data_IF_886462381439
#
_entry.id   IF_886462381439
#
_cell.length_a   1.000
_cell.length_b   1.000
_cell.length_c   1.000
_cell.angle_alpha   90.00
_cell.angle_beta   90.00
_cell.angle_gamma   90.00
#
_symmetry.space_group_name_H-M   'P 1'
#
loop_
_entity.id
_entity.type
_entity.pdbx_description
1 polymer ?
#
# COMPACT_ATOMS: atom_id res chain seq x y z
N UNK A 1 -19.66 -11.62 -39.47
CA UNK A 1 -20.52 -12.96 -38.95
C UNK A 1 -19.91 -13.25 -37.70
N UNK A 2 -19.85 -13.23 -36.88
CA UNK A 2 -18.79 -13.96 -35.63
C UNK A 2 -17.40 -13.69 -34.95
N UNK A 3 -17.28 -13.15 -33.82
CA UNK A 3 -17.63 -13.79 -32.75
C UNK A 3 -16.56 -13.01 -32.10
N UNK A 4 -17.27 -12.30 -30.32
CA UNK A 4 -17.11 -12.83 -28.97
C UNK A 4 -15.84 -11.62 -28.89
N UNK A 5 -16.63 -10.56 -28.02
CA UNK A 5 -16.49 -10.74 -26.25
C UNK A 5 -15.59 -11.13 -25.87
N UNK A 6 -14.84 -10.60 -24.86
CA UNK A 6 -14.36 -10.83 -23.64
C UNK A 6 -12.82 -9.17 -23.27
N UNK A 7 -13.74 -8.32 -22.47
CA UNK A 7 -13.34 -8.00 -20.98
C UNK A 7 -11.97 -8.12 -20.71
N UNK A 8 -11.19 -7.40 -21.21
CA UNK A 8 -9.88 -6.74 -20.61
C UNK A 8 -9.82 -6.53 -19.16
N UNK A 9 -10.44 -7.19 -18.29
CA UNK A 9 -9.87 -7.38 -16.86
C UNK A 9 -8.63 -7.77 -16.85
N UNK A 10 -7.64 -6.75 -16.94
CA UNK A 10 -6.32 -6.84 -17.05
C UNK A 10 -5.86 -7.26 -14.86
N UNK A 11 -6.79 -8.71 -14.40
CA UNK A 11 -6.31 -8.59 -13.27
C UNK A 11 -5.69 -9.70 -13.01
N UNK A 12 -4.05 -9.81 -12.24
CA UNK A 12 -3.94 -10.46 -10.77
C UNK A 12 -3.57 -11.78 -11.22
N UNK A 13 -2.00 -11.92 -12.36
CA UNK A 13 -0.88 -12.59 -12.16
C UNK A 13 0.14 -12.74 -12.37
N UNK A 14 0.94 -12.31 -11.24
CA UNK A 14 2.78 -12.45 -11.17
C UNK A 14 2.60 -13.46 -9.74
N UNK A 15 2.44 -14.26 -9.94
CA UNK A 15 3.02 -15.52 -9.31
C UNK A 15 4.37 -16.10 -9.46
N UNK A 16 5.26 -15.36 -9.15
CA UNK A 16 6.90 -16.29 -9.27
C UNK A 16 7.28 -16.84 -8.18
N UNK A 17 6.89 -17.51 -7.97
CA UNK A 17 7.67 -18.67 -6.99
C UNK A 17 9.29 -18.84 -7.62
N UNK A 18 10.00 -18.43 -6.75
CA UNK A 18 11.54 -18.90 -6.39
C UNK A 18 11.78 -19.00 -4.71
N UNK A 19 12.01 -20.42 -4.60
CA UNK A 19 12.35 -21.11 -3.89
C UNK A 19 13.68 -20.62 -3.81
N UNK A 20 14.33 -19.57 -2.88
CA UNK A 20 15.38 -19.39 -2.01
C UNK A 20 15.52 -19.17 -0.61
N UNK A 21 15.80 -20.33 0.52
CA UNK A 21 15.61 -20.39 1.60
C UNK A 21 17.15 -19.31 1.82
N UNK A 22 16.94 -18.22 2.20
CA UNK A 22 17.80 -17.83 3.19
C UNK A 22 16.56 -17.08 4.20
N UNK A 23 16.62 -17.58 5.59
CA UNK A 23 16.43 -16.82 6.83
C UNK A 23 16.77 -15.74 7.51
N UNK A 24 16.04 -14.81 6.33
CA UNK A 24 16.45 -13.45 6.76
C UNK A 24 14.79 -13.31 8.17
N UNK A 25 15.48 -12.70 8.78
CA UNK A 25 14.48 -12.22 10.15
C UNK A 25 13.27 -11.40 9.36
N UNK A 26 12.69 -11.82 9.10
CA UNK A 26 11.05 -10.44 8.14
C UNK A 26 10.62 -10.22 9.44
N UNK A 27 11.06 -9.08 9.56
CA UNK A 27 10.78 -8.19 10.44
C UNK A 27 9.21 -8.44 9.81
N UNK A 28 8.60 -8.71 10.36
CA UNK A 28 7.16 -8.85 10.60
C UNK A 28 6.38 -7.79 10.55
N UNK A 29 6.54 -6.55 9.96
CA UNK A 29 6.00 -5.48 9.71
C UNK A 29 4.52 -5.61 9.46
N UNK A 30 3.44 -6.40 10.14
CA UNK A 30 2.00 -6.51 9.64
C UNK A 30 1.31 -4.99 9.03
N UNK A 31 1.53 -4.46 7.60
CA UNK A 31 0.87 -3.46 7.54
C UNK A 31 -0.52 -3.26 7.45
N UNK A 32 -1.00 -4.26 8.00
CA UNK A 32 -2.79 -4.01 8.38
C UNK A 32 -2.67 -3.61 9.30
N UNK A 33 -3.93 -2.98 9.88
CA UNK A 33 -4.13 -2.20 10.45
C UNK A 33 -4.91 -0.85 10.53
N UNK A 34 -4.84 -0.26 11.37
CA UNK A 34 -5.43 1.06 11.43
C UNK A 34 -4.76 2.17 11.95
N UNK A 35 -4.22 3.25 11.08
CA UNK A 35 -3.52 4.24 11.64
C UNK A 35 -3.47 5.85 11.10
N UNK A 36 -3.50 6.71 12.05
CA UNK A 36 -3.49 8.14 11.79
C UNK A 36 -2.54 8.92 11.59
N UNK A 37 -2.55 9.68 10.80
CA UNK A 37 -1.57 11.06 10.33
C UNK A 37 -1.54 11.95 10.88
N UNK A 38 -0.64 12.67 11.34
CA UNK A 38 -0.39 14.04 12.03
C UNK A 38 -1.60 14.95 12.26
N UNK A 39 -2.10 15.28 10.57
CA UNK A 39 -3.29 15.84 10.34
C UNK A 39 -4.33 15.24 10.78
N UNK A 40 -4.74 14.19 11.27
CA UNK A 40 -5.86 13.29 11.58
C UNK A 40 -6.46 12.42 10.63
N UNK A 41 -6.03 12.33 9.30
CA UNK A 41 -6.56 11.58 8.27
C UNK A 41 -6.07 10.25 9.12
N UNK A 42 -7.29 9.35 9.10
CA UNK A 42 -7.46 7.89 9.29
C UNK A 42 -7.44 7.06 7.81
N UNK A 43 -6.43 6.01 8.16
CA UNK A 43 -6.06 4.93 6.97
C UNK A 43 -6.44 3.10 8.03
N UNK A 44 -7.17 2.72 7.46
CA UNK A 44 -7.65 1.63 7.93
C UNK A 44 -7.09 0.85 6.04
N UNK A 45 -5.83 -0.28 6.23
CA UNK A 45 -5.59 -1.58 5.92
C UNK A 45 -5.98 -2.62 6.37
N UNK A 46 -6.76 -3.38 5.61
CA UNK A 46 -6.96 -4.67 5.86
C UNK A 46 -6.61 -6.15 5.08
N UNK A 47 -6.48 -7.23 5.72
CA UNK A 47 -6.11 -8.34 5.22
C UNK A 47 -6.33 -8.52 3.61
N UNK A 48 -7.48 -8.15 3.06
CA UNK A 48 -8.22 -8.34 1.77
C UNK A 48 -8.03 -7.29 0.52
N UNK A 49 -6.25 -6.69 1.25
CA UNK A 49 -5.71 -5.47 0.11
C UNK A 49 -7.23 -4.51 -0.03
N UNK A 50 -8.08 -4.12 0.69
CA UNK A 50 -8.93 -2.94 0.80
C UNK A 50 -8.19 -2.24 1.78
N UNK A 51 -8.33 -0.72 1.47
CA UNK A 51 -8.28 0.48 1.85
C UNK A 51 -9.11 1.13 2.32
N UNK A 52 -9.86 1.84 3.66
CA UNK A 52 -10.74 2.46 4.14
C UNK A 52 -9.43 3.92 4.43
N UNK A 53 -9.77 5.00 3.87
CA UNK A 53 -9.27 6.31 3.98
C UNK A 53 -10.77 7.13 4.47
N UNK A 54 -10.32 7.88 5.98
CA UNK A 54 -11.09 8.81 6.06
C UNK A 54 -10.89 10.33 6.46
N UNK A 55 -10.94 11.52 6.22
CA UNK A 55 -10.34 12.58 6.08
C UNK A 55 -11.43 13.26 7.54
N UNK A 56 -10.58 13.84 7.97
CA UNK A 56 -11.09 15.20 9.09
C UNK A 56 -12.60 15.94 8.86
N UNK A 57 -13.05 15.76 7.65
CA UNK A 57 -14.43 16.55 7.23
C UNK A 57 -15.53 15.19 7.12
N UNK A 58 -15.31 14.13 7.67
CA UNK A 58 -16.00 12.62 7.31
C UNK A 58 -15.86 12.21 5.79
N UNK A 59 -15.41 12.91 4.97
CA UNK A 59 -15.19 12.08 3.56
C UNK A 59 -14.43 10.90 3.18
N UNK A 60 -14.79 9.56 3.50
CA UNK A 60 -14.81 8.40 3.35
C UNK A 60 -14.17 8.07 1.60
N UNK A 61 -12.87 7.60 1.44
CA UNK A 61 -12.52 7.17 0.33
C UNK A 61 -12.24 5.22 0.70
N UNK A 62 -12.45 4.76 -0.52
CA UNK A 62 -12.35 3.26 -0.94
C UNK A 62 -11.30 3.04 -1.71
N UNK A 63 -10.04 2.36 -0.96
CA UNK A 63 -9.27 1.73 -2.60
C UNK A 63 -8.54 0.47 -2.16
N UNK A 64 -7.48 -0.12 -2.83
CA UNK A 64 -6.42 -1.22 -2.48
C UNK A 64 -5.62 -0.74 -2.17
N UNK A 65 -4.48 -1.41 -1.53
CA UNK A 65 -3.16 -0.92 -0.69
C UNK A 65 -2.56 -2.70 -1.90
N UNK A 66 -1.20 -2.59 -2.00
CA UNK A 66 -0.43 -3.43 -2.11
C UNK A 66 1.23 -3.34 -1.50
N UNK A 67 1.88 -4.38 -0.98
CA UNK A 67 2.84 -4.32 -0.46
C UNK A 67 3.84 -4.81 -1.73
N UNK A 68 5.17 -3.86 -1.75
CA UNK A 68 6.26 -3.78 -2.52
C UNK A 68 7.60 -4.48 -2.04
N UNK A 69 8.41 -5.38 -2.20
CA UNK A 69 9.78 -5.80 -2.01
C UNK A 69 10.52 -5.41 -2.98
N UNK A 70 11.54 -4.55 -2.89
CA UNK A 70 12.47 -4.05 -3.53
C UNK A 70 14.23 -5.46 -3.22
N UNK A 71 14.53 -5.92 -5.11
CA UNK A 71 15.73 -6.54 -4.20
C UNK A 71 16.82 -6.15 -3.42
N UNK A 72 16.63 -4.88 -2.68
CA UNK A 72 17.66 -4.59 -1.49
C UNK A 72 16.55 -4.23 -0.09
N UNK A 73 15.50 -5.72 -0.25
CA UNK A 73 14.85 -6.19 1.04
C UNK A 73 14.68 -4.81 1.64
N UNK A 74 14.00 -3.90 0.84
CA UNK A 74 13.10 -2.44 1.45
C UNK A 74 11.52 -2.75 0.85
N UNK A 75 11.16 -2.78 2.10
CA UNK A 75 9.42 -3.80 1.81
C UNK A 75 8.51 -2.03 2.12
N UNK A 76 7.88 -1.80 1.59
CA UNK A 76 6.81 -0.71 1.40
C UNK A 76 5.48 -0.79 1.01
N UNK A 77 4.41 -0.06 1.12
CA UNK A 77 3.04 -0.34 0.59
C UNK A 77 2.20 0.73 -0.05
N UNK A 78 1.99 0.68 -1.27
CA UNK A 78 1.09 1.42 -2.10
C UNK A 78 -0.40 1.45 -1.73
N UNK A 79 -0.94 2.60 -1.20
CA UNK A 79 -2.02 3.06 -1.16
C UNK A 79 -2.84 3.66 -2.47
N UNK A 80 -4.16 2.90 -2.93
CA UNK A 80 -4.91 3.85 -4.03
C UNK A 80 -5.78 4.96 -3.56
N UNK A 81 -5.38 6.11 -4.29
CA UNK A 81 -6.31 7.04 -3.73
C UNK A 81 -6.83 7.75 -4.83
N UNK A 82 -8.01 8.12 -5.48
CA UNK A 82 -8.83 8.52 -6.48
C UNK A 82 -8.57 8.03 -7.70
N UNK A 83 -8.59 7.09 -7.79
CA UNK A 83 -7.97 5.63 -8.75
C UNK A 83 -6.48 5.76 -9.23
N UNK A 84 -5.59 6.45 -8.57
CA UNK A 84 -4.42 6.30 -8.60
C UNK A 84 -3.72 5.03 -7.46
N UNK A 85 -3.32 4.02 -8.01
CA UNK A 85 -2.86 2.80 -7.23
C UNK A 85 -1.66 3.33 -6.34
N UNK A 86 -0.55 4.14 -6.97
CA UNK A 86 0.60 4.41 -6.17
C UNK A 86 0.27 6.25 -5.95
N UNK A 87 -0.92 6.72 -4.77
CA UNK A 87 -0.88 7.59 -4.49
C UNK A 87 -0.13 8.12 -3.67
N UNK A 88 -0.11 7.18 -2.49
CA UNK A 88 0.38 7.20 -1.18
C UNK A 88 1.37 5.65 -1.10
N UNK A 89 2.53 6.20 -0.23
CA UNK A 89 3.63 5.33 0.10
C UNK A 89 3.96 5.15 0.80
N UNK A 90 4.11 4.10 2.17
CA UNK A 90 3.93 3.84 3.85
C UNK A 90 4.80 2.81 3.74
N UNK A 91 6.03 3.44 4.48
CA UNK A 91 7.13 2.77 4.80
C UNK A 91 7.76 3.38 6.04
N UNK A 92 8.33 2.50 6.99
CA UNK A 92 9.01 2.96 8.25
C UNK A 92 7.98 3.31 9.15
N UNK A 93 6.76 3.16 9.17
CA UNK A 93 5.68 4.45 9.54
C UNK A 93 5.94 5.99 9.55
N UNK A 94 6.17 5.53 8.14
CA UNK A 94 5.61 7.20 7.31
C UNK A 94 4.94 7.12 6.15
N UNK A 95 4.29 7.75 5.72
CA UNK A 95 3.60 8.12 4.97
C UNK A 95 4.17 8.90 3.61
N UNK A 96 4.54 9.06 2.54
CA UNK A 96 4.98 9.76 1.39
C UNK A 96 3.90 9.99 0.36
N UNK A 97 3.88 10.99 -0.26
CA UNK A 97 3.38 11.29 -1.51
C UNK A 97 3.90 10.93 -2.94
N UNK A 98 5.02 10.41 -2.86
CA UNK A 98 5.71 9.83 -4.26
C UNK A 98 6.65 8.69 -3.90
N UNK A 99 7.39 7.84 -4.66
CA UNK A 99 8.34 7.03 -4.45
C UNK A 99 9.89 7.84 -4.31
N UNK A 100 9.72 8.70 -4.74
CA UNK A 100 11.24 9.76 -5.01
C UNK A 100 11.10 10.17 -3.51
N UNK A 101 10.24 10.62 -2.65
CA UNK A 101 10.38 10.97 -1.28
C UNK A 101 10.33 9.88 -0.22
N UNK A 102 10.12 9.21 -0.49
CA UNK A 102 10.19 7.58 -0.06
C UNK A 102 11.59 7.05 -0.30
N UNK A 103 12.37 6.79 -1.40
CA UNK A 103 13.70 6.71 -1.63
C UNK A 103 14.23 7.33 -1.10
N UNK A 104 14.00 8.80 -1.19
CA UNK A 104 15.47 9.45 -0.40
C UNK A 104 14.60 9.89 1.18
N UNK A 105 13.95 9.58 1.53
CA UNK A 105 13.38 9.17 3.42
C UNK A 105 13.38 11.15 3.98
N UNK A 106 12.23 11.62 2.49
CA UNK A 106 12.35 13.33 2.64
C UNK A 106 10.95 13.69 2.97
N UNK A 107 10.29 14.47 3.60
CA UNK A 107 9.14 15.09 3.74
C UNK A 107 8.16 13.69 3.96
N UNK A 108 8.51 12.58 4.84
CA UNK A 108 7.42 11.53 5.45
C UNK A 108 6.61 11.96 6.36
N UNK A 109 5.47 11.98 6.56
CA UNK A 109 4.59 12.30 7.22
C UNK A 109 4.44 11.25 7.90
N UNK A 110 4.78 11.33 9.63
CA UNK A 110 4.54 10.40 10.54
C UNK A 110 3.29 9.91 10.66
N UNK A 111 3.68 8.64 11.15
CA UNK A 111 1.92 7.92 11.36
C UNK A 111 2.05 7.40 12.80
N UNK A 112 1.16 7.09 13.23
CA UNK A 112 0.92 6.67 14.75
C UNK A 112 -0.71 5.41 14.34
N UNK A 113 0.26 3.78 14.65
CA UNK A 113 -0.66 2.78 14.42
C UNK A 113 -1.61 3.20 15.91
N UNK A 114 -2.97 3.13 15.27
CA UNK A 114 -4.02 2.72 16.70
C UNK A 114 -4.03 1.03 17.12
N UNK A 115 -3.98 0.63 17.93
CA UNK A 115 -4.09 -0.25 18.61
C UNK A 115 -5.57 -0.60 18.85
#
# INVERSE_FOLDING_TARGET
>A
MKIFIYGMIFYFLFVFSSCGNVDKPSSSHVFNGIFKTETGIKFELKEDSTTFIQFNDSIHYKGVWAIHRNDENTEYVTIEFAGNPNYYYLKDSQLYHSEREMINNNFGTKIQYLN
#
